data_IF_702293918396
#
_entry.id   IF_702293918396
#
_cell.length_a   1.000
_cell.length_b   1.000
_cell.length_c   1.000
_cell.angle_alpha   90.00
_cell.angle_beta   90.00
_cell.angle_gamma   90.00
#
_symmetry.space_group_name_H-M   'P 1'
#
loop_
_entity.id
_entity.type
_entity.pdbx_description
1 polymer ?
#
# COMPACT_ATOMS: atom_id res chain seq x y z
N UNK A 1 -17.41 17.44 -13.21
CA UNK A 1 -16.93 16.42 -13.42
C UNK A 1 -16.09 15.86 -12.15
N UNK A 2 -16.35 14.30 -11.71
CA UNK A 2 -15.51 13.72 -10.91
C UNK A 2 -14.10 14.05 -10.89
N UNK A 3 -13.67 15.04 -9.27
CA UNK A 3 -12.13 14.66 -9.27
C UNK A 3 -11.60 13.16 -9.11
N UNK A 4 -10.38 12.75 -10.12
CA UNK A 4 -9.71 11.78 -10.09
C UNK A 4 -9.03 11.42 -8.82
N UNK A 5 -9.18 10.20 -8.33
CA UNK A 5 -8.14 9.99 -7.15
C UNK A 5 -7.19 9.44 -7.27
N UNK A 6 -5.73 9.45 -6.30
CA UNK A 6 -4.63 9.09 -6.36
C UNK A 6 -4.73 7.70 -6.63
N UNK A 7 -5.51 7.28 -6.12
CA UNK A 7 -6.17 5.42 -6.66
C UNK A 7 -6.16 4.83 -7.20
N UNK A 8 -7.32 6.10 -8.07
CA UNK A 8 -7.77 6.07 -9.42
C UNK A 8 -6.61 5.91 -10.65
N UNK A 9 -5.88 6.81 -10.49
CA UNK A 9 -4.37 7.54 -11.29
C UNK A 9 -3.10 6.26 -11.01
N UNK A 10 -3.33 5.48 -9.57
CA UNK A 10 -2.52 4.23 -9.75
C UNK A 10 -2.56 2.94 -10.47
N UNK A 11 -3.76 2.29 -10.82
CA UNK A 11 -4.41 1.39 -11.14
C UNK A 11 -3.74 1.17 -12.58
N UNK A 12 -4.12 2.10 -14.07
CA UNK A 12 -3.44 2.40 -15.05
C UNK A 12 -2.22 2.45 -15.12
N UNK A 13 -1.18 2.76 -13.91
CA UNK A 13 0.12 2.99 -13.99
C UNK A 13 0.94 1.59 -13.48
N UNK A 14 0.03 0.95 -12.79
CA UNK A 14 0.59 -0.80 -12.13
C UNK A 14 0.25 -1.41 -13.54
N UNK A 15 -0.84 -1.28 -13.82
CA UNK A 15 -1.10 -2.47 -15.36
C UNK A 15 0.12 -1.86 -16.25
N UNK A 16 0.32 -0.51 -16.75
CA UNK A 16 1.47 -0.39 -17.82
C UNK A 16 2.84 -1.27 -17.30
N UNK A 17 2.97 -1.38 -15.67
CA UNK A 17 4.30 -1.95 -15.57
C UNK A 17 4.08 -3.22 -15.16
N UNK A 18 3.40 -3.36 -15.23
CA UNK A 18 3.05 -5.06 -15.24
C UNK A 18 2.74 -6.10 -16.57
N UNK A 19 2.52 -5.18 -17.12
CA UNK A 19 2.30 -5.28 -18.93
C UNK A 19 4.12 -5.92 -19.30
N UNK A 20 4.99 -5.03 -18.89
CA UNK A 20 6.06 -4.30 -18.62
C UNK A 20 7.05 -5.41 -18.62
N UNK A 21 6.58 -6.36 -17.48
CA UNK A 21 7.59 -7.71 -16.76
C UNK A 21 8.26 -6.96 -15.25
N UNK A 22 7.24 -5.86 -14.86
CA UNK A 22 7.94 -5.52 -13.79
C UNK A 22 6.90 -6.38 -12.52
N UNK A 23 7.47 -6.65 -11.49
CA UNK A 23 6.63 -6.82 -10.54
C UNK A 23 6.51 -5.78 -9.70
N UNK A 24 5.08 -5.34 -9.35
CA UNK A 24 4.94 -4.43 -8.49
C UNK A 24 4.27 -4.14 -7.18
N UNK A 25 4.78 -3.29 -6.47
CA UNK A 25 3.86 -3.64 -5.30
C UNK A 25 3.89 -1.82 -4.10
N UNK A 26 2.72 -1.92 -3.82
CA UNK A 26 2.32 -0.91 -2.98
C UNK A 26 2.10 -0.18 -2.15
N UNK A 27 2.77 0.76 -1.81
CA UNK A 27 2.68 1.70 -0.12
C UNK A 27 3.83 0.89 0.67
N UNK A 28 4.89 0.77 -0.23
CA UNK A 28 5.94 0.06 0.47
C UNK A 28 6.79 0.98 1.55
N UNK A 29 6.98 0.74 2.90
CA UNK A 29 7.24 1.52 3.81
C UNK A 29 9.14 1.44 3.65
N UNK A 30 9.91 2.53 3.21
CA UNK A 30 11.06 2.02 2.84
C UNK A 30 11.82 3.07 3.82
N UNK A 31 12.07 2.73 5.11
CA UNK A 31 12.69 3.15 6.54
C UNK A 31 11.40 4.10 6.85
N UNK A 32 11.35 5.48 7.07
CA UNK A 32 10.42 6.72 7.30
C UNK A 32 9.34 6.80 6.29
N UNK A 33 9.92 6.60 5.14
CA UNK A 33 8.47 7.18 3.80
C UNK A 33 8.25 6.20 3.33
N UNK A 34 6.90 6.41 2.94
CA UNK A 34 5.84 5.39 2.08
C UNK A 34 6.11 5.75 0.45
N UNK A 35 6.70 4.68 -0.10
CA UNK A 35 6.52 5.16 -2.13
C UNK A 35 4.88 4.27 -2.15
N UNK A 36 4.67 5.26 -3.07
CA UNK A 36 3.19 5.06 -3.47
C UNK A 36 3.40 3.98 -4.88
N UNK A 37 3.82 3.85 -5.27
CA UNK A 37 4.35 2.31 -6.39
C UNK A 37 6.48 2.07 -6.16
N UNK A 38 6.32 0.84 -5.92
CA UNK A 38 7.44 -0.36 -5.96
C UNK A 38 7.78 -0.74 -7.11
N UNK A 39 8.18 -0.95 -8.67
CA UNK A 39 8.38 -1.80 -9.52
C UNK A 39 10.04 -2.39 -9.03
N UNK A 40 9.80 -3.32 -9.32
CA UNK A 40 11.27 -4.32 -9.43
C UNK A 40 11.13 -5.17 -10.86
N UNK A 41 12.53 -5.15 -11.11
CA UNK A 41 12.98 -6.01 -12.27
C UNK A 41 14.41 -6.54 -12.20
N UNK A 42 14.26 -7.98 -12.08
CA UNK A 42 15.48 -8.32 -11.70
C UNK A 42 16.10 -7.41 -10.31
N UNK A 43 17.35 -7.09 -10.41
CA UNK A 43 18.08 -6.25 -9.74
C UNK A 43 17.63 -4.61 -9.50
N UNK A 44 16.55 -4.32 -10.80
CA UNK A 44 16.31 -3.12 -10.90
C UNK A 44 15.14 -2.49 -10.17
N UNK A 45 14.89 -1.50 -9.41
CA UNK A 45 14.02 -0.61 -8.56
C UNK A 45 13.49 0.40 -9.58
N UNK A 46 12.60 0.71 -9.39
CA UNK A 46 11.82 1.62 -9.94
C UNK A 46 10.80 2.47 -8.75
N UNK A 47 10.57 3.54 -8.48
CA UNK A 47 9.84 4.57 -7.45
C UNK A 47 8.93 4.92 -8.19
N UNK A 48 7.85 5.60 -8.32
CA UNK A 48 6.87 6.14 -9.05
C UNK A 48 6.10 6.85 -7.74
N UNK A 49 5.85 8.23 -7.61
CA UNK A 49 4.92 8.69 -6.91
C UNK A 49 3.71 9.71 -7.90
N UNK A 50 2.75 9.45 -7.01
CA UNK A 50 1.16 9.73 -8.03
C UNK A 50 0.18 10.59 -6.93
N UNK A 51 0.02 11.71 -7.91
CA UNK A 51 -0.08 12.67 -7.36
C UNK A 51 -1.62 13.20 -8.60
N UNK A 52 -2.78 13.48 -7.82
CA UNK A 52 -3.69 14.20 -8.99
C UNK A 52 -3.62 15.90 -9.89
N UNK A 53 -2.13 16.16 -9.05
CA UNK A 53 -2.02 17.12 -9.79
C UNK A 53 -0.18 17.65 -9.20
N UNK A 54 0.57 18.35 -10.54
CA UNK A 54 1.51 18.66 -9.96
C UNK A 54 1.71 19.66 -9.31
N UNK A 55 2.67 19.79 -7.77
CA UNK A 55 3.03 20.29 -7.11
C UNK A 55 4.19 20.30 -6.68
N UNK A 56 4.69 21.15 -6.02
CA UNK A 56 6.35 21.48 -5.25
C UNK A 56 6.28 20.10 -4.28
N UNK A 57 5.63 19.98 -3.54
CA UNK A 57 5.71 18.49 -2.55
C UNK A 57 5.61 17.45 -3.45
N UNK A 58 4.87 17.07 -4.71
CA UNK A 58 5.27 15.65 -5.48
C UNK A 58 6.87 15.67 -5.83
N UNK A 59 7.33 16.75 -6.46
CA UNK A 59 8.81 17.42 -6.61
C UNK A 59 9.59 17.01 -5.38
N UNK A 60 9.34 17.15 -4.22
CA UNK A 60 10.14 17.64 -3.52
C UNK A 60 9.87 15.78 -2.48
N UNK A 61 8.77 15.28 -2.64
CA UNK A 61 8.48 13.57 -2.69
C UNK A 61 9.33 12.69 -3.53
N UNK A 62 9.35 12.56 -4.65
CA UNK A 62 9.86 12.05 -5.62
C UNK A 62 11.58 12.53 -5.55
N UNK A 63 12.21 13.58 -5.34
CA UNK A 63 13.54 14.17 -4.98
C UNK A 63 13.89 13.27 -3.84
N UNK A 64 13.22 12.51 -3.01
CA UNK A 64 13.70 12.27 -1.51
C UNK A 64 14.12 10.70 -1.72
N UNK A 65 13.98 10.46 -2.94
CA UNK A 65 13.71 9.14 -3.22
C UNK A 65 15.72 8.64 -3.81
N UNK A 66 15.79 10.05 -4.11
CA UNK A 66 17.60 10.03 -5.46
C UNK A 66 18.28 8.80 -4.10
N UNK A 67 19.06 8.38 -4.70
CA UNK A 67 19.45 7.14 -4.02
C UNK A 67 19.24 5.75 -3.93
N UNK A 68 17.83 5.89 -3.97
CA UNK A 68 17.28 4.60 -3.32
C UNK A 68 16.79 4.16 -4.42
N UNK A 69 16.32 4.02 -5.95
CA UNK A 69 16.51 3.55 -6.56
C UNK A 69 16.61 3.18 -7.85
N UNK A 70 16.63 2.53 -8.73
CA UNK A 70 17.26 2.88 -10.49
C UNK A 70 16.84 4.00 -10.97
N UNK A 71 15.57 3.90 -11.30
CA UNK A 71 14.36 4.50 -11.80
C UNK A 71 13.42 5.04 -10.74
N UNK A 72 13.40 6.87 -11.04
CA UNK A 72 12.18 7.33 -10.37
C UNK A 72 11.19 8.27 -11.37
N UNK A 73 10.10 8.02 -10.93
CA UNK A 73 9.14 9.01 -11.57
C UNK A 73 7.94 9.49 -10.97
N UNK A 74 7.35 10.78 -11.72
CA UNK A 74 6.02 11.02 -10.85
C UNK A 74 5.03 10.14 -11.79
N UNK A 75 3.93 10.61 -11.81
CA UNK A 75 2.72 9.81 -12.29
C UNK A 75 1.52 11.17 -12.12
N UNK A 76 1.27 11.61 -13.36
CA UNK A 76 -0.04 12.70 -13.22
C UNK A 76 -0.79 12.57 -14.06
N UNK A 77 -2.28 13.32 -13.94
CA UNK A 77 -3.16 13.06 -15.13
C UNK A 77 -2.40 14.13 -15.96
N UNK A 78 -2.60 13.34 -17.43
CA UNK A 78 -2.34 14.04 -18.48
C UNK A 78 -2.89 16.12 -18.77
N UNK A 79 -4.23 15.72 -18.19
CA UNK A 79 -4.63 17.08 -18.16
C UNK A 79 -4.15 18.29 -16.98
N UNK A 80 -3.02 17.54 -15.85
CA UNK A 80 -2.32 18.34 -15.46
C UNK A 80 -1.01 18.96 -16.30
N UNK A 81 -1.13 20.15 -16.47
CA UNK A 81 0.11 20.91 -17.69
C UNK A 81 1.24 20.60 -17.11
N UNK A 82 2.10 19.50 -17.90
CA UNK A 82 3.20 19.08 -16.95
C UNK A 82 4.08 20.15 -16.73
N UNK A 83 3.59 21.61 -17.30
CA UNK A 83 5.01 22.34 -17.63
C UNK A 83 6.20 22.50 -18.57
N UNK A 84 5.61 23.53 -19.57
CA UNK A 84 7.19 23.53 -20.40
C UNK A 84 8.44 24.09 -19.96
N UNK A 85 9.33 23.86 -19.80
CA UNK A 85 10.60 24.99 -19.15
C UNK A 85 11.02 24.21 -17.75
N UNK A 86 10.70 25.04 -16.89
CA UNK A 86 11.71 25.01 -15.19
C UNK A 86 11.26 23.13 -14.68
N UNK A 87 9.98 23.10 -14.82
CA UNK A 87 10.01 21.60 -14.15
C UNK A 87 10.14 20.71 -15.23
N UNK A 88 10.04 20.66 -16.06
CA UNK A 88 10.91 19.90 -17.23
C UNK A 88 12.19 19.45 -17.30
N UNK A 89 12.91 21.04 -16.97
CA UNK A 89 14.20 21.03 -17.11
C UNK A 89 14.58 19.90 -15.59
N UNK A 90 14.11 20.38 -14.36
CA UNK A 90 14.53 19.59 -13.29
C UNK A 90 14.46 18.50 -12.53
N UNK A 91 13.15 17.87 -13.43
CA UNK A 91 13.02 16.23 -13.67
C UNK A 91 14.23 15.31 -14.29
N UNK A 92 14.44 16.57 -15.52
CA UNK A 92 15.58 15.37 -16.51
C UNK A 92 16.93 15.61 -15.97
N UNK A 93 17.13 16.99 -15.41
CA UNK A 93 18.23 17.10 -14.95
C UNK A 93 18.46 16.12 -13.19
N UNK A 94 17.78 15.44 -12.89
CA UNK A 94 17.07 14.90 -11.95
C UNK A 94 17.07 13.52 -11.83
N UNK A 95 17.47 13.10 -13.47
CA UNK A 95 17.03 12.02 -13.89
C UNK A 95 15.23 11.08 -14.12
N UNK A 96 14.70 11.94 -13.40
CA UNK A 96 13.26 11.51 -12.43
C UNK A 96 11.99 11.35 -13.87
N UNK A 97 11.29 10.87 -14.18
CA UNK A 97 10.80 10.17 -15.42
C UNK A 97 9.05 11.06 -14.94
N UNK A 98 8.54 11.37 -15.77
CA UNK A 98 7.31 11.81 -15.71
C UNK A 98 6.19 10.60 -16.36
N UNK A 99 5.27 10.10 -15.76
CA UNK A 99 4.52 9.11 -16.52
C UNK A 99 2.89 10.20 -16.58
N UNK A 100 2.35 10.08 -18.03
CA UNK A 100 1.16 10.95 -17.71
C UNK A 100 -0.39 9.67 -18.09
N UNK A 101 -1.42 10.20 -17.11
CA UNK A 101 -2.28 9.33 -17.34
C UNK A 101 -3.67 9.88 -18.06
N UNK A 102 -3.94 9.13 -19.25
CA UNK A 102 -4.94 9.61 -19.68
C UNK A 102 -6.36 9.20 -19.07
N UNK A 103 -6.89 10.07 -18.66
CA UNK A 103 -8.53 9.70 -17.35
C UNK A 103 -9.46 8.61 -18.09
N UNK A 104 -9.61 9.10 -19.72
CA UNK A 104 -10.82 8.61 -20.49
C UNK A 104 -10.41 7.07 -20.95
N UNK A 105 -9.57 6.99 -21.56
CA UNK A 105 -8.65 5.93 -21.67
C UNK A 105 -7.94 5.00 -20.58
N UNK A 106 -7.66 5.04 -20.00
CA UNK A 106 -6.67 4.94 -18.63
C UNK A 106 -5.73 4.09 -19.36
N UNK A 107 -4.95 4.77 -20.57
CA UNK A 107 -3.49 5.23 -20.75
C UNK A 107 -2.42 5.41 -20.26
N UNK A 108 -1.34 4.89 -20.34
CA UNK A 108 -0.04 5.58 -19.58
C UNK A 108 1.04 6.18 -20.97
N UNK A 109 1.19 7.25 -20.63
CA UNK A 109 2.21 7.60 -21.24
C UNK A 109 3.63 8.08 -20.81
N UNK A 110 4.81 7.79 -21.09
CA UNK A 110 5.63 8.24 -20.59
C UNK A 110 6.20 9.80 -21.33
N UNK A 111 5.43 10.99 -20.73
CA UNK A 111 6.18 12.15 -20.96
C UNK A 111 7.60 12.42 -20.94
N UNK A 112 8.47 12.21 -19.62
CA UNK A 112 9.66 12.36 -19.97
C UNK A 112 9.93 10.49 -19.30
N UNK A 113 11.27 9.84 -20.19
CA UNK A 113 11.78 8.74 -19.73
C UNK A 113 12.70 9.11 -18.82
N UNK A 114 12.69 7.81 -17.19
CA UNK A 114 13.32 8.06 -15.91
C UNK A 114 14.74 7.69 -16.54
N UNK A 115 15.55 8.28 -16.30
CA UNK A 115 17.10 7.85 -16.79
C UNK A 115 17.88 6.83 -15.19
N UNK A 116 18.27 5.91 -15.63
CA UNK A 116 18.89 4.80 -15.13
C UNK A 116 19.85 5.64 -13.98
N UNK A 117 19.84 5.26 -12.64
CA UNK A 117 20.98 5.73 -11.48
C UNK A 117 21.45 4.28 -10.95
N UNK A 118 22.58 4.43 -11.42
CA UNK A 118 23.40 2.90 -11.28
C UNK A 118 23.46 2.93 -9.58
N UNK A 119 24.03 4.25 -8.93
CA UNK A 119 24.29 3.96 -7.28
C UNK A 119 23.18 4.17 -6.48
N UNK A 120 22.71 3.20 -5.81
CA UNK A 120 21.30 2.77 -5.22
C UNK A 120 21.62 2.08 -3.97
N UNK A 121 21.00 1.95 -3.02
CA UNK A 121 20.70 1.39 -2.18
C UNK A 121 19.75 0.56 -2.27
N UNK A 122 20.43 -1.47 -2.18
CA UNK A 122 19.09 -2.15 -1.96
C UNK A 122 17.57 -1.78 -1.23
N UNK A 123 16.62 -1.63 -2.12
CA UNK A 123 15.24 -1.45 -1.00
C UNK A 123 14.83 -2.62 -1.10
N UNK A 124 14.45 -3.96 -2.05
CA UNK A 124 14.08 -5.01 -2.17
C UNK A 124 13.63 -5.49 -0.76
N UNK A 125 14.97 -5.46 0.03
CA UNK A 125 14.44 -5.52 1.60
C UNK A 125 13.39 -5.54 2.31
N UNK A 126 13.16 -3.88 1.70
CA UNK A 126 11.41 -3.44 2.46
C UNK A 126 10.39 -3.71 1.51
N UNK A 127 10.32 -4.77 0.63
CA UNK A 127 9.30 -5.18 -0.19
C UNK A 127 8.71 -6.83 0.28
N UNK A 128 7.76 -7.01 0.94
CA UNK A 128 6.64 -8.26 1.27
C UNK A 128 5.69 -8.56 0.04
N UNK A 129 5.75 -9.80 -0.54
CA UNK A 129 4.76 -10.31 -0.78
C UNK A 129 3.37 -9.56 -0.79
N UNK A 130 3.06 -9.17 0.81
CA UNK A 130 2.07 -8.63 1.12
C UNK A 130 1.28 -7.04 0.42
N UNK A 131 2.46 -6.41 -0.14
CA UNK A 131 2.68 -5.38 -0.73
C UNK A 131 1.88 -5.02 -2.40
N UNK A 132 1.66 -6.10 -2.93
CA UNK A 132 0.89 -6.46 -3.88
C UNK A 132 -0.71 -7.01 -4.08
N UNK A 133 -0.96 -7.28 -2.56
CA UNK A 133 -2.40 -7.49 -2.34
C UNK A 133 -2.90 -6.64 -2.01
N UNK A 134 -2.42 -6.23 -0.61
CA UNK A 134 -3.57 -5.58 0.81
C UNK A 134 -3.03 -4.23 0.46
N UNK A 135 -2.17 -3.76 -0.45
CA UNK A 135 -2.10 -1.97 -0.22
C UNK A 135 -2.35 -1.44 -1.62
N UNK A 136 -3.57 -0.14 -1.64
CA UNK A 136 -3.97 0.45 -2.70
C UNK A 136 -2.99 1.90 -2.78
N UNK A 137 -1.93 1.98 -3.61
CA UNK A 137 -1.24 3.26 -3.82
C UNK A 137 -1.92 4.05 -3.98
N UNK A 138 -1.93 5.46 -3.13
CA UNK A 138 -2.68 6.79 -3.51
C UNK A 138 -3.73 6.43 -1.81
N UNK A 139 -3.57 5.53 -1.24
CA UNK A 139 -4.64 5.64 -0.15
C UNK A 139 -4.19 5.96 0.84
N UNK A 140 -5.35 7.36 1.28
CA UNK A 140 -4.91 7.88 2.84
C UNK A 140 -4.44 7.03 4.16
N UNK A 141 -4.76 5.42 3.86
CA UNK A 141 -5.08 4.85 5.05
C UNK A 141 -4.21 2.98 4.64
N UNK A 142 -3.59 3.55 3.41
CA UNK A 142 -3.24 1.82 2.64
C UNK A 142 -2.00 1.47 2.75
N UNK A 143 -1.27 1.97 3.38
CA UNK A 143 0.77 1.27 3.37
C UNK A 143 0.27 -0.26 4.78
N UNK A 144 0.67 -1.46 4.26
CA UNK A 144 0.49 -2.05 4.81
C UNK A 144 1.15 -2.56 6.12
N UNK A 145 0.48 -2.63 6.81
CA UNK A 145 0.90 -2.80 8.56
C UNK A 145 1.09 -3.99 9.08
N UNK A 146 2.02 -4.46 10.12
CA UNK A 146 1.67 -5.75 10.80
C UNK A 146 0.48 -5.90 11.31
N UNK A 147 -0.05 -4.82 12.50
CA UNK A 147 -1.46 -4.85 12.77
C UNK A 147 -2.72 -5.28 11.66
N UNK A 148 -2.83 -4.40 10.33
CA UNK A 148 -3.58 -4.88 9.04
C UNK A 148 -3.46 -6.49 8.90
N UNK A 149 -2.42 -6.78 8.81
CA UNK A 149 -2.32 -8.35 8.59
C UNK A 149 -2.78 -9.55 9.59
N UNK A 150 -2.70 -8.91 10.53
CA UNK A 150 -2.99 -9.40 12.12
C UNK A 150 -4.55 -9.46 12.29
N UNK A 151 -5.32 -7.86 11.83
CA UNK A 151 -6.89 -7.99 11.66
C UNK A 151 -7.26 -8.99 10.52
N UNK A 152 -6.54 -9.33 9.27
CA UNK A 152 -6.99 -9.77 8.38
C UNK A 152 -7.16 -11.15 8.38
N UNK A 153 -6.52 -11.87 9.23
CA UNK A 153 -5.79 -13.04 9.90
C UNK A 153 -7.12 -13.57 11.04
N UNK A 154 -7.34 -12.70 11.79
CA UNK A 154 -8.24 -12.59 12.45
C UNK A 154 -9.72 -12.69 12.44
N UNK A 155 -10.40 -11.80 10.98
CA UNK A 155 -11.22 -11.56 10.42
C UNK A 155 -11.74 -12.55 9.77
N UNK A 156 -10.33 -13.34 9.10
CA UNK A 156 -10.41 -14.74 8.56
C UNK A 156 -10.53 -16.30 9.14
N UNK A 157 -9.31 -16.36 10.13
CA UNK A 157 -9.84 -17.34 11.34
C UNK A 157 -11.51 -17.62 11.62
N UNK A 158 -11.45 -16.64 12.23
CA UNK A 158 -13.13 -16.64 13.16
C UNK A 158 -14.11 -17.12 12.38
N UNK A 159 -14.05 -17.07 10.89
CA UNK A 159 -15.14 -17.65 9.75
C UNK A 159 -15.50 -18.75 9.80
N UNK A 160 -13.96 -19.96 10.09
CA UNK A 160 -13.81 -21.30 10.75
C UNK A 160 -14.10 -21.65 12.06
N UNK A 161 -14.74 -20.13 12.79
CA UNK A 161 -15.42 -20.66 14.21
C UNK A 161 -17.15 -20.37 14.18
N UNK A 162 -17.76 -20.65 13.19
CA UNK A 162 -19.08 -20.10 13.65
C UNK A 162 -20.11 -20.47 15.04
N UNK A 163 -19.28 -21.02 15.51
CA UNK A 163 -19.87 -21.32 17.38
C UNK A 163 -19.14 -21.25 18.18
N UNK A 164 -18.21 -19.99 17.95
CA UNK A 164 -17.02 -19.60 18.94
C UNK A 164 -16.02 -20.32 18.86
N UNK A 165 -14.98 -19.84 19.55
CA UNK A 165 -13.99 -20.41 20.05
C UNK A 165 -13.10 -19.95 21.34
N UNK A 166 -12.60 -20.41 22.83
CA UNK A 166 -11.62 -19.81 23.64
C UNK A 166 -11.07 -18.80 23.38
N UNK A 167 -11.33 -17.64 23.37
CA UNK A 167 -10.08 -16.51 23.08
C UNK A 167 -8.72 -16.48 23.02
N UNK A 168 -8.01 -17.43 23.96
CA UNK A 168 -6.62 -17.81 24.42
C UNK A 168 -6.36 -18.87 23.30
N UNK A 169 -7.67 -19.73 23.04
CA UNK A 169 -6.58 -20.66 21.90
C UNK A 169 -6.73 -20.26 20.23
N UNK A 170 -7.77 -19.34 19.86
CA UNK A 170 -7.71 -18.49 18.96
C UNK A 170 -6.85 -17.99 18.56
N UNK A 171 -6.06 -17.13 19.69
CA UNK A 171 -5.15 -16.56 19.41
C UNK A 171 -3.64 -17.33 19.04
N UNK A 172 -3.37 -18.13 19.61
CA UNK A 172 -2.73 -19.79 19.22
C UNK A 172 -2.55 -20.05 17.88
N UNK A 173 -4.07 -20.22 17.43
CA UNK A 173 -4.08 -20.66 16.20
C UNK A 173 -4.36 -19.39 14.55
N UNK A 174 -3.77 -18.20 15.32
CA UNK A 174 -3.96 -16.73 14.54
C UNK A 174 -2.71 -16.15 14.15
N UNK A 175 -2.33 -16.32 13.18
CA UNK A 175 -0.87 -15.55 12.90
C UNK A 175 -0.85 -13.71 13.32
N UNK A 176 -0.28 -13.28 14.33
CA UNK A 176 -0.27 -12.08 14.89
C UNK A 176 1.52 -11.62 14.61
N UNK A 177 1.31 -10.20 14.52
CA UNK A 177 2.49 -10.19 14.85
C UNK A 177 3.08 -9.35 16.26
N UNK A 178 2.71 -9.75 17.26
CA UNK A 178 2.99 -9.34 18.70
C UNK A 178 3.91 -10.01 18.92
N UNK A 179 4.98 -9.88 20.15
CA UNK A 179 6.33 -10.25 20.51
C UNK A 179 5.63 -11.58 21.32
N UNK A 180 4.67 -11.99 21.75
CA UNK A 180 3.99 -12.66 22.74
C UNK A 180 2.79 -13.04 22.78
N UNK A 181 2.22 -14.32 23.09
CA UNK A 181 0.52 -14.61 23.32
C UNK A 181 -0.05 -13.56 24.13
N UNK A 182 0.97 -12.83 25.23
CA UNK A 182 -0.08 -12.42 26.46
C UNK A 182 -0.23 -11.35 26.14
N UNK A 183 0.69 -10.29 25.42
CA UNK A 183 0.55 -9.01 24.55
C UNK A 183 -0.46 -9.00 23.49
N UNK A 184 -0.39 -9.76 22.07
CA UNK A 184 -1.15 -10.18 21.51
C UNK A 184 -3.04 -10.30 22.39
N UNK A 185 -3.02 -11.33 23.00
CA UNK A 185 -4.52 -11.27 24.15
C UNK A 185 -4.81 -9.76 24.34
N UNK A 186 -4.25 -9.53 25.10
CA UNK A 186 -4.77 -7.58 25.69
C UNK A 186 -4.52 -6.92 24.55
N UNK A 187 -4.10 -6.59 23.37
CA UNK A 187 -4.21 -5.69 22.41
C UNK A 187 -4.96 -6.05 21.55
N UNK A 188 -5.56 -7.50 21.29
CA UNK A 188 -6.23 -8.27 20.13
C UNK A 188 -7.48 -7.67 21.00
N UNK A 189 -8.23 -8.08 22.17
CA UNK A 189 -9.27 -8.07 22.95
C UNK A 189 -9.85 -6.44 22.83
N UNK A 190 -8.57 -5.45 23.06
CA UNK A 190 -8.86 -4.02 22.66
C UNK A 190 -9.65 -3.81 21.44
N UNK A 191 -8.83 -4.15 20.61
CA UNK A 191 -8.84 -3.59 19.02
C UNK A 191 -10.59 -4.46 18.65
N UNK A 192 -10.88 -5.31 19.20
CA UNK A 192 -12.44 -6.13 19.08
C UNK A 192 -12.93 -5.45 20.06
N UNK A 193 -13.34 -5.45 21.11
CA UNK A 193 -13.96 -4.00 21.73
C UNK A 193 -14.20 -3.08 21.33
N UNK A 194 -13.51 -2.18 21.09
CA UNK A 194 -13.28 -1.18 20.17
C UNK A 194 -14.05 -0.94 18.59
N UNK A 195 -14.28 -2.21 18.26
CA UNK A 195 -14.90 -2.13 16.81
C UNK A 195 -13.72 -2.11 15.68
N UNK A 196 -12.31 -1.89 15.57
CA UNK A 196 -11.38 -2.01 14.61
C UNK A 196 -11.21 -3.06 14.47
N UNK A 197 -11.33 -4.16 15.10
CA UNK A 197 -11.98 -5.43 14.04
C UNK A 197 -13.24 -6.08 14.19
N UNK A 198 -13.40 -5.71 12.81
CA UNK A 198 -14.78 -5.74 12.77
C UNK A 198 -15.23 -7.53 12.60
N UNK A 199 -16.23 -7.54 12.54
CA UNK A 199 -16.69 -8.92 12.24
C UNK A 199 -16.64 -10.26 13.65
N UNK A 200 -15.98 -9.82 14.55
CA UNK A 200 -15.67 -10.29 15.53
C UNK A 200 -16.94 -9.78 16.87
N UNK A 201 -16.75 -10.80 18.08
CA UNK A 201 -17.32 -10.08 19.27
C UNK A 201 -16.62 -11.09 20.58
N UNK A 202 -16.40 -10.35 21.55
CA UNK A 202 -15.89 -11.15 23.06
C UNK A 202 -17.03 -11.18 24.04
N UNK A 203 -17.07 -12.49 24.66
CA UNK A 203 -18.28 -12.47 25.36
C UNK A 203 -17.56 -13.31 26.86
N UNK A 204 -17.53 -13.08 27.85
CA UNK A 204 -17.37 -13.49 28.86
C UNK A 204 -18.20 -14.34 29.47
N UNK A 205 -18.19 -15.79 29.17
CA UNK A 205 -18.30 -16.75 29.76
C UNK A 205 -18.01 -17.67 30.78
N UNK A 206 -19.01 -17.92 32.51
CA UNK A 206 -18.55 -19.02 33.14
C UNK A 206 -16.35 -18.40 33.61
N UNK A 207 -16.26 -17.08 33.70
CA UNK A 207 -15.36 -16.25 33.67
C UNK A 207 -13.98 -16.62 32.59
N UNK A 208 -14.60 -17.46 31.63
CA UNK A 208 -13.57 -17.75 30.25
C UNK A 208 -14.10 -16.48 29.16
N UNK A 209 -12.73 -16.05 28.20
CA UNK A 209 -13.14 -15.45 27.25
C UNK A 209 -13.86 -16.28 26.26
N UNK A 210 -14.39 -15.74 25.38
CA UNK A 210 -14.75 -16.70 24.12
C UNK A 210 -14.38 -15.60 23.00
N UNK A 211 -14.37 -16.02 21.61
CA UNK A 211 -14.29 -14.86 21.14
C UNK A 211 -15.74 -15.67 19.52
N UNK A 212 -16.66 -14.67 19.23
CA UNK A 212 -17.67 -15.31 18.03
C UNK A 212 -17.46 -14.66 16.90
N UNK A 213 -17.85 -15.03 15.54
CA UNK A 213 -18.22 -14.07 14.39
C UNK A 213 -19.62 -13.70 14.78
N UNK A 214 -19.11 -11.87 14.24
CA UNK A 214 -20.97 -11.34 13.63
C UNK A 214 -21.39 -11.70 12.62
N UNK A 215 -22.75 -12.66 12.43
CA UNK A 215 -22.99 -12.96 11.36
C UNK A 215 -23.54 -11.56 11.08
N UNK A 216 -23.39 -10.54 9.88
CA UNK A 216 -24.16 -9.67 9.13
C UNK A 216 -25.12 -10.54 8.18
N UNK A 217 -26.69 -10.43 8.62
CA UNK A 217 -27.49 -10.88 8.14
C UNK A 217 -27.38 -9.95 7.14
N UNK A 218 -27.18 -10.08 6.02
CA UNK A 218 -27.53 -9.51 4.54
C UNK A 218 -28.81 -9.44 3.62
N UNK A 219 -29.65 -10.09 4.33
CA UNK A 219 -31.19 -9.74 4.05
C UNK A 219 -31.52 -8.46 4.39
N UNK A 220 -31.28 -7.20 4.36
CA UNK A 220 -31.90 -6.10 4.24
C UNK A 220 -31.63 -5.08 3.61
#
# INVERSE_FOLDING_TARGET
MEKLTEVQLAKPVIAYLEERGWDVYQEVMIYSKIADIVATFGKLTWIIECKTSLSLKLLEQIYGWRGKANFLSIAIPSNSNPGEGFVKELLIRNKIGMLTINKYAEEVFEYIHPQLNRKTINIQKFIKPEHKIWAEAGSQHGYYTPFQRTKQNIEYEITKHPNGILFKDFIKLTEHHYASEATARSCLRQWIESGIIKGTKIVNQDNKLFIYPIIIDKSK
#
